data_IF_811063106384
#
_entry.id   IF_811063106384
#
_cell.length_a   1.000
_cell.length_b   1.000
_cell.length_c   1.000
_cell.angle_alpha   90.00
_cell.angle_beta   90.00
_cell.angle_gamma   90.00
#
_symmetry.space_group_name_H-M   'P 1'
#
loop_
_entity.id
_entity.type
_entity.pdbx_description
1 polymer ?
#
# COMPACT_ATOMS: atom_id res chain seq x y z
N UNK A 1 -5.77 -16.49 3.54
CA UNK A 1 -4.75 -15.80 3.32
C UNK A 1 -3.26 -15.43 4.07
N UNK A 2 -2.76 -16.77 4.17
CA UNK A 2 -1.36 -17.30 4.47
C UNK A 2 -0.57 -15.88 4.11
N UNK A 3 0.36 -15.14 4.79
CA UNK A 3 1.04 -13.99 4.63
C UNK A 3 3.04 -15.05 4.39
N UNK A 4 3.50 -14.73 3.23
CA UNK A 4 5.35 -15.40 3.75
C UNK A 4 5.83 -14.25 4.09
N UNK A 5 5.27 -13.15 4.63
CA UNK A 5 6.09 -11.90 5.63
C UNK A 5 6.00 -12.23 7.10
N UNK A 6 5.19 -13.07 7.81
CA UNK A 6 4.66 -13.26 9.31
C UNK A 6 6.04 -12.86 9.87
N UNK A 7 6.50 -13.97 9.50
CA UNK A 7 8.22 -14.50 10.36
C UNK A 7 9.17 -13.56 10.47
N UNK A 8 8.98 -12.72 9.50
CA UNK A 8 10.27 -11.15 9.75
C UNK A 8 9.88 -11.03 10.40
N UNK A 9 8.70 -10.29 9.99
CA UNK A 9 7.79 -9.12 10.81
C UNK A 9 7.79 -9.63 12.55
N UNK A 10 7.73 -10.77 12.60
CA UNK A 10 7.74 -11.13 14.22
C UNK A 10 9.51 -11.11 14.48
N UNK A 11 10.25 -11.05 13.64
CA UNK A 11 11.48 -11.33 14.01
C UNK A 11 11.88 -9.26 14.64
N UNK A 12 11.59 -8.57 13.52
CA UNK A 12 11.80 -6.99 13.31
C UNK A 12 10.84 -6.31 14.39
N UNK A 13 9.83 -7.16 14.97
CA UNK A 13 8.76 -6.51 16.24
C UNK A 13 10.01 -6.67 17.94
N UNK A 14 10.75 -7.88 17.47
CA UNK A 14 11.75 -7.58 18.73
C UNK A 14 12.96 -6.61 18.74
N UNK A 15 12.88 -6.02 17.79
CA UNK A 15 13.47 -4.76 17.80
C UNK A 15 13.39 -3.20 18.07
N UNK A 16 12.36 -3.15 16.59
CA UNK A 16 11.70 -1.80 16.26
C UNK A 16 10.57 -1.56 16.26
N UNK A 17 9.64 -0.73 16.26
CA UNK A 17 8.22 -0.76 15.79
C UNK A 17 8.37 -1.04 14.24
N UNK A 18 7.44 -2.13 14.30
CA UNK A 18 6.84 -2.75 12.69
C UNK A 18 5.47 -1.56 12.41
N UNK A 19 6.10 -1.36 10.61
CA UNK A 19 5.00 -0.66 10.05
C UNK A 19 4.16 -1.94 9.18
N UNK A 20 3.21 -2.15 8.92
CA UNK A 20 2.86 -2.63 7.83
C UNK A 20 1.83 -1.40 6.91
N UNK A 21 2.31 -1.57 6.05
CA UNK A 21 2.14 -0.24 4.73
C UNK A 21 1.64 -1.37 3.39
N UNK A 22 1.02 -0.48 2.54
CA UNK A 22 0.40 -1.05 1.26
C UNK A 22 -1.50 -0.11 1.30
N UNK A 23 -1.32 -0.79 0.01
CA UNK A 23 -2.81 -0.52 -0.89
C UNK A 23 -4.29 -0.91 -0.01
N UNK A 24 -5.33 0.05 0.23
CA UNK A 24 -6.06 -0.41 0.85
C UNK A 24 -7.29 -2.09 0.41
N UNK A 25 -7.57 -2.43 1.52
CA UNK A 25 -8.21 -3.96 1.59
C UNK A 25 -7.58 -5.16 0.83
N UNK A 26 -5.90 -4.80 0.72
CA UNK A 26 -4.84 -5.93 0.38
C UNK A 26 -4.81 -7.01 1.66
N UNK A 27 -5.73 -6.56 2.88
CA UNK A 27 -5.19 -7.20 4.01
C UNK A 27 -4.23 -7.43 5.15
N UNK A 28 -3.97 -5.49 5.58
CA UNK A 28 -3.30 -5.33 6.48
C UNK A 28 -3.63 -5.66 8.42
N UNK A 29 -4.95 -5.03 7.96
CA UNK A 29 -5.72 -5.58 9.77
C UNK A 29 -5.66 -6.61 9.63
N UNK A 30 -6.05 -7.68 8.67
CA UNK A 30 -5.94 -9.54 9.03
C UNK A 30 -4.29 -9.91 9.33
N UNK A 31 -3.94 -9.66 8.36
CA UNK A 31 -2.31 -9.83 8.59
C UNK A 31 -2.06 -9.63 10.49
N UNK A 32 -2.50 -7.90 10.56
CA UNK A 32 -1.91 -7.38 12.08
C UNK A 32 -2.57 -8.43 13.71
N UNK A 33 -3.67 -9.18 12.95
CA UNK A 33 -4.56 -10.00 13.86
C UNK A 33 -4.25 -11.13 14.01
N UNK A 34 -3.59 -11.56 12.96
CA UNK A 34 -3.28 -13.14 12.83
C UNK A 34 -1.83 -12.79 13.52
N UNK A 35 -0.87 -12.02 13.39
CA UNK A 35 0.49 -11.41 14.26
C UNK A 35 -0.47 -11.37 15.97
N UNK A 36 -1.05 -10.65 15.37
CA UNK A 36 -1.83 -10.95 17.21
C UNK A 36 -1.73 -11.93 17.79
N UNK A 37 -2.35 -13.06 17.49
CA UNK A 37 -2.75 -14.49 17.50
C UNK A 37 -1.53 -15.14 18.45
N UNK A 38 -0.30 -14.92 17.81
CA UNK A 38 0.99 -15.09 18.35
C UNK A 38 1.12 -14.81 19.64
N UNK A 39 0.87 -13.78 20.13
CA UNK A 39 1.55 -13.20 21.59
C UNK A 39 0.26 -13.34 22.22
N UNK A 40 0.47 -13.50 23.76
CA UNK A 40 -0.38 -13.77 24.68
C UNK A 40 -1.55 -13.03 25.38
N UNK A 41 -0.80 -11.90 25.35
CA UNK A 41 -1.87 -10.45 25.24
C UNK A 41 -1.51 -9.47 24.23
N UNK A 42 -2.14 -9.46 23.39
CA UNK A 42 -2.10 -8.78 21.78
C UNK A 42 -3.30 -7.70 22.52
N UNK A 43 -3.13 -6.66 22.10
CA UNK A 43 -3.93 -5.29 22.33
C UNK A 43 -4.60 -4.22 20.67
N UNK A 44 -5.13 -5.03 20.10
CA UNK A 44 -5.92 -4.61 19.02
C UNK A 44 -6.45 -3.12 19.18
N UNK A 45 -6.23 -1.74 18.83
CA UNK A 45 -7.03 -0.38 18.74
C UNK A 45 -6.78 -0.11 16.98
N UNK A 46 -7.96 0.54 16.69
CA UNK A 46 -8.30 0.83 15.52
C UNK A 46 -8.83 2.85 15.81
N UNK A 47 -8.11 3.28 15.37
CA UNK A 47 -8.14 4.67 15.11
C UNK A 47 -9.36 5.27 14.46
N UNK A 48 -10.37 4.50 14.22
CA UNK A 48 -11.89 4.75 13.69
C UNK A 48 -12.63 4.92 14.41
N UNK A 49 -12.47 3.81 15.40
CA UNK A 49 -13.51 3.47 16.83
C UNK A 49 -12.59 4.97 17.98
N UNK A 50 -14.03 5.66 18.72
CA UNK A 50 -14.60 6.63 19.21
C UNK A 50 -13.62 5.74 20.52
N UNK A 51 -13.77 4.96 21.18
CA UNK A 51 -13.83 4.24 22.26
C UNK A 51 -11.85 3.74 21.96
N UNK A 52 -11.36 3.61 21.10
CA UNK A 52 -10.01 3.23 20.66
C UNK A 52 -9.16 4.25 21.05
N UNK A 53 -9.75 5.48 20.08
CA UNK A 53 -9.50 6.97 20.27
C UNK A 53 -8.79 6.83 22.19
N UNK A 54 -9.97 7.02 22.50
CA UNK A 54 -9.75 7.42 23.78
C UNK A 54 -8.59 6.66 24.70
N UNK A 55 -8.42 5.03 24.21
CA UNK A 55 -7.18 4.13 24.81
C UNK A 55 -6.25 4.49 24.69
N UNK A 56 -5.82 5.20 23.29
CA UNK A 56 -4.65 5.33 22.29
C UNK A 56 -4.21 7.00 23.20
N UNK A 57 -5.12 7.55 23.28
CA UNK A 57 -5.00 8.87 23.42
C UNK A 57 -4.69 9.10 25.05
N UNK A 58 -5.32 8.12 25.89
CA UNK A 58 -5.04 8.04 27.40
C UNK A 58 -3.44 7.04 28.02
N UNK A 59 -3.03 6.56 26.68
CA UNK A 59 -1.90 5.32 27.12
C UNK A 59 -2.46 3.91 27.92
N UNK A 60 -4.17 4.34 27.70
CA UNK A 60 -4.94 3.27 28.99
C UNK A 60 -4.77 1.85 28.56
N UNK A 61 -3.94 1.17 27.68
CA UNK A 61 -4.14 -0.18 27.48
C UNK A 61 -3.30 -1.23 28.29
N UNK A 62 -3.62 -2.33 29.06
CA UNK A 62 -3.59 -3.28 29.97
C UNK A 62 -1.79 -3.12 30.26
N UNK A 63 -1.13 -3.19 31.42
CA UNK A 63 0.13 -2.83 31.34
C UNK A 63 0.74 -4.36 31.00
N UNK A 64 0.00 -5.63 31.23
CA UNK A 64 0.51 -6.97 30.78
C UNK A 64 0.41 -7.40 29.49
N UNK A 65 0.23 -6.10 28.06
CA UNK A 65 0.11 -6.11 26.85
C UNK A 65 1.72 -6.69 26.37
N UNK A 66 1.97 -7.12 25.59
CA UNK A 66 2.81 -7.82 24.75
C UNK A 66 3.44 -7.14 23.40
N UNK A 67 2.07 -6.99 23.21
CA UNK A 67 1.70 -6.68 21.48
C UNK A 67 1.11 -5.33 21.73
N UNK A 68 1.35 -4.95 20.92
CA UNK A 68 0.41 -2.92 20.46
C UNK A 68 0.28 -3.05 19.15
N UNK A 69 -1.25 -3.36 18.86
CA UNK A 69 -1.42 -2.98 17.05
C UNK A 69 -2.36 -1.80 17.01
N UNK A 70 -1.70 -1.06 16.87
CA UNK A 70 -2.24 0.74 16.44
C UNK A 70 -2.86 -0.09 14.77
N UNK A 71 -4.11 0.44 14.36
CA UNK A 71 -4.53 0.57 13.12
C UNK A 71 -5.13 1.78 12.85
N UNK A 72 -5.15 2.40 11.39
CA UNK A 72 -5.57 3.76 11.16
C UNK A 72 -4.78 4.89 11.81
N UNK A 73 -3.92 4.57 12.37
CA UNK A 73 -2.98 5.34 13.62
C UNK A 73 -2.45 6.87 12.79
N UNK A 74 -2.63 6.94 11.30
CA UNK A 74 -1.94 8.26 11.06
C UNK A 74 -3.58 9.19 10.74
N UNK A 75 -4.43 8.38 11.00
CA UNK A 75 -5.23 9.65 11.25
C UNK A 75 -5.44 10.29 12.35
N UNK A 76 -4.70 10.38 13.42
CA UNK A 76 -4.39 11.15 14.56
C UNK A 76 -3.57 12.14 14.17
N UNK A 77 -3.85 13.53 14.96
CA UNK A 77 -2.77 14.48 14.59
C UNK A 77 -2.05 14.05 15.49
N UNK A 78 -0.54 14.55 14.95
CA UNK A 78 0.93 14.33 15.54
C UNK A 78 1.30 12.51 16.15
N UNK A 79 0.34 12.15 15.17
CA UNK A 79 0.66 10.48 15.05
C UNK A 79 2.18 10.27 15.55
N UNK A 80 3.16 10.87 14.70
CA UNK A 80 4.43 10.27 14.88
C UNK A 80 5.27 10.43 16.03
N UNK A 81 4.92 11.89 16.67
CA UNK A 81 5.33 11.80 17.78
C UNK A 81 4.86 11.48 19.22
N UNK A 82 3.68 11.39 18.84
CA UNK A 82 2.42 10.36 20.15
C UNK A 82 3.53 8.95 20.21
N UNK A 83 3.79 8.17 18.81
CA UNK A 83 4.09 6.42 18.66
C UNK A 83 5.42 6.83 19.21
N UNK A 84 6.43 7.87 19.08
CA UNK A 84 7.83 8.06 19.48
C UNK A 84 7.85 7.91 20.99
N UNK A 85 6.82 8.63 21.53
CA UNK A 85 6.76 8.95 23.13
C UNK A 85 6.37 7.45 23.45
N UNK A 86 5.03 6.73 23.02
CA UNK A 86 5.52 5.34 23.81
C UNK A 86 6.52 4.55 23.10
N UNK A 87 7.18 4.59 22.35
CA UNK A 87 7.63 3.55 21.84
C UNK A 87 9.34 4.02 23.26
N UNK A 88 9.56 5.33 23.14
CA UNK A 88 10.41 5.87 24.14
C UNK A 88 10.40 5.32 25.69
N UNK A 89 9.03 5.24 25.94
CA UNK A 89 8.53 5.08 27.62
C UNK A 89 7.94 3.68 27.77
N UNK A 90 8.45 2.87 26.71
CA UNK A 90 7.37 1.56 27.29
C UNK A 90 8.05 0.37 27.92
N UNK A 91 6.85 -0.05 28.74
CA UNK A 91 7.82 -1.29 29.03
C UNK A 91 8.27 -2.35 28.77
N UNK A 92 9.48 -2.90 28.91
CA UNK A 92 10.14 -3.66 28.49
C UNK A 92 9.71 -5.25 27.85
N UNK A 93 9.63 -5.59 26.43
CA UNK A 93 8.86 -6.44 25.85
C UNK A 93 7.55 -6.11 25.21
N UNK A 94 7.10 -4.95 25.48
CA UNK A 94 6.22 -4.09 25.16
C UNK A 94 6.90 -3.89 23.42
N UNK A 95 5.85 -4.79 22.36
CA UNK A 95 5.76 -4.72 20.57
C UNK A 95 4.99 -3.93 20.39
N UNK A 96 5.48 -2.97 19.20
CA UNK A 96 4.31 -1.94 18.68
C UNK A 96 4.40 -2.56 17.08
N UNK A 97 3.38 -2.90 17.13
CA UNK A 97 2.84 -3.09 15.18
C UNK A 97 1.77 -1.84 15.22
N UNK A 98 2.26 -0.99 13.77
CA UNK A 98 1.00 0.08 13.25
C UNK A 98 0.86 -0.52 11.63
N UNK A 99 -0.41 -0.75 11.45
CA UNK A 99 -1.16 -0.33 10.43
C UNK A 99 -1.56 0.61 9.70
N UNK A 100 -0.75 1.14 8.44
CA UNK A 100 -1.72 2.39 7.84
C UNK A 100 -1.56 1.82 5.86
N UNK A 101 -2.45 2.92 5.95
CA UNK A 101 -2.91 3.08 4.26
C UNK A 101 -1.40 4.20 3.80
N UNK A 102 -1.24 4.15 2.52
CA UNK A 102 -0.78 5.11 1.42
C UNK A 102 0.24 5.79 2.12
N UNK A 103 -0.80 6.86 3.02
CA UNK A 103 -0.21 7.87 3.68
C UNK A 103 1.37 7.66 4.39
N UNK A 104 1.60 6.44 5.32
CA UNK A 104 2.38 6.60 5.20
C UNK A 104 3.84 6.43 5.40
N UNK A 105 3.59 5.94 3.89
CA UNK A 105 4.53 6.00 3.04
C UNK A 105 5.43 7.18 2.07
N UNK A 106 4.25 8.13 1.68
CA UNK A 106 4.80 9.73 1.26
C UNK A 106 5.12 10.63 2.58
N UNK A 107 4.98 9.70 4.03
CA UNK A 107 5.09 10.55 4.75
C UNK A 107 6.52 10.08 5.62
N UNK A 108 7.25 9.08 4.92
CA UNK A 108 8.88 8.45 4.88
C UNK A 108 9.41 9.65 4.59
N UNK A 109 9.06 10.81 3.21
CA UNK A 109 9.81 11.69 2.76
C UNK A 109 10.18 13.33 4.02
N UNK A 110 9.26 13.23 4.67
CA UNK A 110 9.39 14.46 5.70
C UNK A 110 9.11 14.42 7.05
N UNK A 111 10.25 14.74 7.30
CA UNK A 111 11.00 15.42 9.01
C UNK A 111 10.85 14.16 10.22
N UNK A 112 12.51 13.72 10.54
CA UNK A 112 12.77 13.21 11.52
C UNK A 112 12.31 12.95 12.55
N UNK A 113 10.71 12.53 13.07
CA UNK A 113 10.53 12.24 14.52
C UNK A 113 10.53 10.82 14.82
N UNK A 114 10.50 9.66 14.14
CA UNK A 114 10.47 8.38 13.85
C UNK A 114 11.55 7.94 12.91
N UNK A 115 12.60 8.72 12.29
CA UNK A 115 14.36 7.90 11.83
C UNK A 115 14.97 6.66 12.76
N UNK A 116 15.39 6.06 12.23
CA UNK A 116 15.57 4.82 12.86
C UNK A 116 14.94 3.93 13.49
N UNK A 117 14.17 4.39 14.13
CA UNK A 117 12.85 3.24 14.79
C UNK A 117 11.60 2.58 14.74
N UNK A 118 11.83 2.24 13.33
CA UNK A 118 10.87 1.11 12.56
C UNK A 118 11.71 0.24 11.47
N UNK A 119 10.81 -0.70 11.45
CA UNK A 119 10.72 -1.39 10.22
C UNK A 119 9.55 -1.00 9.42
N UNK A 120 9.65 -0.91 7.88
CA UNK A 120 8.40 -1.27 7.18
C UNK A 120 8.28 -2.42 6.87
N UNK A 121 7.46 -3.29 6.43
CA UNK A 121 6.97 -4.09 5.74
C UNK A 121 5.53 -3.66 4.13
N UNK A 122 5.89 -3.48 3.22
CA UNK A 122 5.12 -3.72 2.16
C UNK A 122 4.27 -4.65 1.98
N UNK A 123 3.01 -5.09 2.29
CA UNK A 123 2.01 -5.61 2.32
C UNK A 123 1.36 -5.54 0.47
N UNK A 124 2.33 -6.02 -0.41
CA UNK A 124 1.24 -6.19 -1.79
C UNK A 124 0.17 -7.20 -2.00
N UNK A 125 -0.43 -6.86 -3.18
CA UNK A 125 -1.47 -7.85 -3.82
C UNK A 125 -0.81 -9.65 -3.39
N UNK A 126 -2.03 -10.31 -3.52
CA UNK A 126 -1.31 -11.61 -3.70
C UNK A 126 -0.01 -12.21 -4.38
N UNK A 127 0.58 -12.70 -4.71
CA UNK A 127 1.31 -13.75 -6.16
C UNK A 127 1.08 -14.83 -5.66
N UNK A 128 1.73 -15.53 -7.30
CA UNK A 128 1.28 -16.71 -7.20
C UNK A 128 2.70 -17.74 -6.15
N UNK A 129 3.70 -16.91 -5.52
CA UNK A 129 4.21 -17.70 -4.93
C UNK A 129 3.58 -17.60 -3.17
N UNK A 130 2.63 -17.03 -3.08
CA UNK A 130 1.90 -17.48 -1.78
C UNK A 130 0.67 -18.27 -2.15
N UNK A 131 0.14 -18.42 -3.16
CA UNK A 131 -0.95 -18.97 -3.58
C UNK A 131 -0.75 -20.51 -4.33
N UNK A 132 0.64 -20.63 -4.23
CA UNK A 132 1.23 -22.04 -4.03
C UNK A 132 0.34 -23.18 -3.63
N UNK A 133 -0.05 -22.90 -2.39
CA UNK A 133 -0.67 -24.21 -1.62
C UNK A 133 -2.01 -24.33 -2.21
N UNK A 134 -2.38 -23.07 -3.12
CA UNK A 134 -3.80 -23.87 -3.43
C UNK A 134 -3.79 -23.93 -5.24
N UNK A 135 -3.20 -24.82 -5.78
CA UNK A 135 -2.81 -24.72 -6.71
C UNK A 135 -3.39 -24.60 -7.56
N UNK A 136 -4.93 -24.73 -7.94
CA UNK A 136 -6.18 -24.93 -8.75
C UNK A 136 -6.34 -23.19 -8.47
N UNK A 137 -5.74 -22.51 -7.61
CA UNK A 137 -6.65 -20.96 -7.76
C UNK A 137 -4.71 -20.16 -8.28
N UNK A 138 -3.88 -20.87 -8.54
CA UNK A 138 -2.89 -20.13 -8.29
C UNK A 138 -2.24 -20.22 -9.98
N UNK A 139 -3.15 -20.05 -11.25
CA UNK A 139 -2.78 -19.57 -12.21
C UNK A 139 -2.59 -17.99 -13.07
N UNK A 140 -2.01 -17.63 -13.54
CA UNK A 140 -1.62 -16.15 -14.10
C UNK A 140 -2.81 -15.96 -15.14
N UNK A 141 -3.24 -16.85 -15.36
CA UNK A 141 -5.08 -16.11 -15.94
C UNK A 141 -5.43 -15.99 -14.89
N UNK A 142 -6.11 -16.46 -14.35
CA UNK A 142 -6.53 -16.31 -13.14
C UNK A 142 -5.86 -14.74 -12.56
N UNK A 143 -4.95 -14.66 -11.95
CA UNK A 143 -4.43 -13.54 -11.93
C UNK A 143 -4.51 -11.84 -12.34
N UNK A 144 -4.41 -12.25 -13.90
CA UNK A 144 -5.30 -11.38 -15.26
C UNK A 144 -6.33 -11.32 -14.86
N UNK A 145 -6.88 -11.61 -14.83
CA UNK A 145 -8.76 -11.65 -14.86
C UNK A 145 -9.13 -11.34 -13.60
N UNK A 146 -8.41 -11.84 -12.35
CA UNK A 146 -8.50 -11.10 -11.06
C UNK A 146 -8.08 -10.19 -10.31
N UNK A 147 -6.44 -10.13 -10.81
CA UNK A 147 -5.58 -9.26 -10.01
C UNK A 147 -5.21 -10.22 -8.47
N UNK A 148 -4.63 -9.99 -7.85
CA UNK A 148 -3.96 -9.87 -6.79
C UNK A 148 -4.60 -10.00 -5.22
N UNK A 149 -5.44 -8.60 -5.21
CA UNK A 149 -6.16 -8.17 -4.13
C UNK A 149 -6.86 -9.49 -3.41
N UNK A 150 -6.97 -9.59 -1.97
CA UNK A 150 -7.85 -10.83 -1.68
C UNK A 150 -8.89 -10.95 -1.84
N UNK A 151 -9.79 -10.18 -1.77
CA UNK A 151 -11.52 -10.29 -1.84
C UNK A 151 -11.71 -10.29 -3.38
N UNK A 152 -11.21 -9.83 -4.32
CA UNK A 152 -11.78 -10.27 -5.61
C UNK A 152 -11.29 -11.51 -6.03
N UNK A 153 -9.94 -12.06 -5.76
CA UNK A 153 -9.35 -12.68 -5.96
C UNK A 153 -10.12 -14.15 -5.60
N UNK A 154 -10.41 -14.15 -4.38
CA UNK A 154 -10.79 -14.97 -3.94
C UNK A 154 -12.64 -15.53 -4.16
N UNK A 155 -12.76 -13.95 -5.05
CA UNK A 155 -14.59 -14.17 -4.91
C UNK A 155 -15.01 -15.59 -6.07
N UNK A 156 -16.01 -15.81 -5.56
CA UNK A 156 -16.57 -16.93 -6.57
C UNK A 156 -17.03 -16.70 -7.77
N UNK A 157 -17.46 -15.72 -7.95
CA UNK A 157 -18.03 -15.43 -9.81
C UNK A 157 -16.73 -14.35 -9.97
N UNK A 158 -16.57 -14.24 -11.52
CA UNK A 158 -16.35 -13.28 -12.28
C UNK A 158 -17.29 -11.79 -11.54
N UNK A 159 -17.99 -12.14 -11.60
CA UNK A 159 -19.44 -10.68 -11.42
C UNK A 159 -19.14 -10.27 -9.98
N UNK A 160 -18.88 -10.92 -8.92
CA UNK A 160 -18.75 -10.79 -7.75
C UNK A 160 -16.92 -9.62 -7.47
N UNK A 161 -16.23 -10.26 -8.28
CA UNK A 161 -14.75 -9.69 -8.43
C UNK A 161 -14.53 -8.73 -8.90
N UNK A 162 -15.27 -7.85 -10.24
CA UNK A 162 -15.71 -6.87 -10.97
C UNK A 162 -16.83 -5.92 -10.24
N UNK A 163 -17.84 -6.89 -9.79
CA UNK A 163 -18.44 -5.62 -8.83
C UNK A 163 -18.11 -4.70 -7.34
N UNK A 164 -16.61 -5.51 -6.46
CA UNK A 164 -15.96 -4.99 -5.38
C UNK A 164 -15.17 -3.86 -6.08
N UNK A 165 -14.65 -4.47 -7.64
CA UNK A 165 -13.48 -3.43 -8.41
C UNK A 165 -14.28 -2.24 -8.53
N UNK A 166 -15.15 -2.15 -8.95
CA UNK A 166 -16.23 -1.32 -9.54
C UNK A 166 -16.49 -0.40 -7.77
N UNK A 167 -16.84 -0.90 -6.73
CA UNK A 167 -16.74 -0.51 -5.57
C UNK A 167 -15.34 0.26 -4.72
N UNK A 168 -14.39 -0.50 -5.19
CA UNK A 168 -12.86 -0.18 -4.83
C UNK A 168 -12.64 1.27 -5.32
N UNK A 169 -12.52 1.22 -6.78
CA UNK A 169 -12.24 2.30 -7.80
C UNK A 169 -13.23 3.57 -7.19
N UNK A 170 -14.37 3.58 -7.00
CA UNK A 170 -15.74 4.59 -6.30
C UNK A 170 -15.28 5.11 -5.00
N UNK A 171 -14.70 4.05 -4.19
CA UNK A 171 -14.31 4.49 -2.84
C UNK A 171 -12.83 5.24 -2.90
N UNK A 172 -12.02 4.97 -3.57
CA UNK A 172 -10.77 5.61 -3.63
C UNK A 172 -10.72 6.97 -4.53
N UNK A 173 -11.88 6.86 -5.36
CA UNK A 173 -11.75 8.36 -6.09
C UNK A 173 -12.47 9.37 -4.97
N UNK A 174 -14.05 8.96 -4.08
CA UNK A 174 -14.82 9.53 -3.56
C UNK A 174 -13.87 9.81 -2.38
N UNK A 175 -13.32 8.99 -1.55
CA UNK A 175 -13.49 9.00 -0.31
C UNK A 175 -11.83 8.98 0.34
N UNK A 176 -11.18 8.70 -0.46
CA UNK A 176 -9.46 9.04 -0.34
C UNK A 176 -8.70 10.01 -1.07
N UNK A 177 -9.50 10.15 -2.77
CA UNK A 177 -8.67 11.43 -3.22
C UNK A 177 -9.34 12.72 -2.45
N UNK A 178 -10.67 12.69 -1.90
CA UNK A 178 -11.24 14.09 -1.61
C UNK A 178 -10.35 14.44 -0.39
N UNK A 179 -10.16 13.47 0.38
CA UNK A 179 -9.23 13.66 1.83
C UNK A 179 -7.42 13.86 1.57
N UNK A 180 -7.64 14.31 0.29
CA UNK A 180 -5.77 14.95 -0.04
C UNK A 180 -6.21 16.45 -0.22
N UNK A 181 -5.61 17.07 0.88
CA UNK A 181 -5.60 18.58 0.28
C UNK A 181 -5.51 19.19 -0.92
N UNK A 182 -6.31 20.24 -1.18
CA UNK A 182 -6.01 21.02 -2.69
C UNK A 182 -6.70 20.15 -3.52
N UNK A 183 -7.56 19.26 -4.23
CA UNK A 183 -8.17 18.63 -5.02
C UNK A 183 -9.37 19.22 -5.49
N UNK A 184 -9.24 20.57 -6.64
CA UNK A 184 -10.16 21.85 -6.70
C UNK A 184 -10.67 20.88 -8.66
N UNK A 185 -10.61 19.92 -9.00
CA UNK A 185 -11.44 19.07 -9.57
C UNK A 185 -10.87 17.73 -9.73
N UNK A 186 -11.90 17.01 -9.06
CA UNK A 186 -12.16 15.85 -9.13
C UNK A 186 -12.68 14.93 -10.32
N UNK A 187 -12.94 15.74 -11.70
CA UNK A 187 -13.05 15.59 -12.92
C UNK A 187 -11.81 14.49 -13.45
N UNK A 188 -11.29 16.00 -13.27
CA UNK A 188 -9.65 15.71 -14.41
C UNK A 188 -8.70 14.79 -13.56
N UNK A 189 -9.10 13.99 -12.38
CA UNK A 189 -8.05 13.32 -11.94
C UNK A 189 -8.65 11.85 -11.92
N UNK A 190 -10.10 12.21 -11.31
CA UNK A 190 -10.93 10.82 -12.81
C UNK A 190 -10.00 10.57 -13.97
N UNK A 191 -10.04 11.65 -14.85
CA UNK A 191 -9.97 11.30 -16.43
C UNK A 191 -8.40 10.71 -16.55
N UNK A 192 -7.29 11.56 -15.68
CA UNK A 192 -5.91 11.29 -15.62
C UNK A 192 -5.88 9.82 -15.57
N UNK A 193 -6.69 9.15 -13.99
CA UNK A 193 -7.04 7.66 -14.09
C UNK A 193 -7.40 7.40 -15.10
N UNK A 194 -8.39 7.24 -15.84
CA UNK A 194 -8.75 7.16 -17.20
C UNK A 194 -7.52 6.40 -18.14
N UNK A 195 -7.17 8.05 -18.32
CA UNK A 195 -5.93 7.52 -19.12
C UNK A 195 -4.84 6.69 -19.16
N UNK A 196 -4.63 6.45 -17.71
CA UNK A 196 -3.35 5.60 -17.60
C UNK A 196 -3.48 4.65 -17.76
N UNK A 197 -4.88 4.18 -17.22
CA UNK A 197 -5.56 2.56 -17.44
C UNK A 197 -4.92 2.31 -18.76
N UNK A 198 -5.35 2.90 -20.05
CA UNK A 198 -4.84 2.32 -21.59
C UNK A 198 -3.43 2.66 -21.71
N UNK A 199 -2.57 3.39 -20.73
CA UNK A 199 -0.94 3.71 -20.79
C UNK A 199 0.08 2.90 -20.24
N UNK A 200 -0.42 1.67 -20.03
CA UNK A 200 0.20 0.43 -19.50
C UNK A 200 1.41 -0.17 -20.31
N UNK A 201 2.59 -0.26 -20.00
CA UNK A 201 3.88 -0.32 -20.52
C UNK A 201 4.57 1.09 -21.39
N UNK A 202 3.56 1.77 -21.80
CA UNK A 202 3.91 2.84 -22.71
C UNK A 202 4.71 3.72 -21.43
N UNK A 203 5.59 4.72 -22.09
CA UNK A 203 6.20 5.92 -21.44
C UNK A 203 5.54 7.16 -21.70
N UNK A 204 5.53 7.70 -20.10
CA UNK A 204 4.42 8.81 -19.61
C UNK A 204 4.96 10.34 -19.94
N UNK A 205 3.73 10.70 -21.40
CA UNK A 205 3.95 11.90 -21.74
C UNK A 205 3.18 12.79 -20.52
N UNK A 206 3.66 13.47 -19.66
CA UNK A 206 2.62 14.45 -18.93
C UNK A 206 1.99 15.40 -20.04
N UNK A 207 2.77 15.77 -20.64
CA UNK A 207 2.11 17.07 -21.26
C UNK A 207 0.86 16.19 -22.30
N UNK A 208 0.88 15.03 -22.56
CA UNK A 208 -0.54 14.54 -23.62
C UNK A 208 -1.46 14.55 -22.65
N UNK A 209 -1.10 13.67 -21.21
CA UNK A 209 -1.99 13.32 -19.84
C UNK A 209 -2.76 14.66 -19.65
N UNK A 210 -2.14 15.36 -19.54
CA UNK A 210 -2.52 17.16 -19.21
C UNK A 210 -3.53 17.87 -20.18
N UNK A 211 -2.82 17.55 -21.38
CA UNK A 211 -3.76 18.06 -23.17
C UNK A 211 -5.40 17.26 -22.56
N UNK A 212 -5.19 16.02 -22.52
CA UNK A 212 -6.13 14.72 -22.66
C UNK A 212 -7.28 15.10 -21.59
N UNK A 213 -6.72 15.49 -20.07
CA UNK A 213 -7.08 15.80 -19.33
C UNK A 213 -8.16 16.88 -18.63
N UNK A 214 -7.48 18.08 -19.85
CA UNK A 214 -7.81 19.69 -19.72
C UNK A 214 -7.10 20.29 -18.46
N UNK A 215 -5.61 19.79 -17.98
CA UNK A 215 -5.26 20.82 -16.68
C UNK A 215 -4.03 20.60 -17.23
N UNK A 216 -3.41 21.70 -16.23
CA UNK A 216 -1.74 21.71 -16.44
C UNK A 216 -0.74 20.73 -16.27
N UNK A 217 -0.10 20.90 -17.16
CA UNK A 217 1.12 19.54 -16.74
C UNK A 217 1.82 19.32 -15.19
N UNK A 218 1.70 21.06 -14.34
CA UNK A 218 2.13 20.71 -13.03
C UNK A 218 0.90 19.81 -12.76
N UNK A 219 -0.20 20.59 -12.83
CA UNK A 219 -1.86 19.38 -11.96
C UNK A 219 -1.42 17.80 -12.31
N UNK A 220 -1.39 17.71 -13.50
CA UNK A 220 -1.13 16.37 -14.00
C UNK A 220 0.46 15.60 -13.17
N UNK A 221 0.91 15.74 -13.18
CA UNK A 221 1.66 15.32 -12.59
C UNK A 221 1.78 15.10 -10.99
N UNK A 222 1.25 16.47 -9.87
CA UNK A 222 0.17 16.24 -9.10
C UNK A 222 -0.43 14.92 -8.58
N UNK A 223 -1.54 15.00 -10.05
CA UNK A 223 -2.81 14.05 -9.98
C UNK A 223 -1.89 12.48 -9.76
N UNK A 224 -1.07 12.47 -10.90
CA UNK A 224 -0.46 11.05 -10.99
C UNK A 224 0.21 10.71 -9.62
N UNK A 225 1.02 11.50 -9.05
CA UNK A 225 1.79 11.68 -7.40
C UNK A 225 0.72 11.07 -6.54
N UNK A 226 -0.37 11.72 -6.76
CA UNK A 226 -1.90 11.07 -5.81
C UNK A 226 -1.87 9.88 -5.84
N UNK A 227 -2.39 9.73 -7.39
CA UNK A 227 -2.36 7.63 -7.14
C UNK A 227 -1.62 7.04 -7.18
N UNK A 228 -0.31 7.04 -6.99
CA UNK A 228 0.57 6.47 -6.38
C UNK A 228 1.13 6.92 -5.05
N UNK A 229 1.10 7.56 -4.59
CA UNK A 229 0.58 8.08 -2.96
C UNK A 229 -0.35 6.84 -2.72
N UNK A 230 -1.17 6.94 -3.04
CA UNK A 230 -2.93 6.27 -2.95
C UNK A 230 -2.43 4.85 -3.12
N UNK A 231 -1.03 4.08 -3.70
CA UNK A 231 -1.37 2.75 -4.00
C UNK A 231 -1.97 2.13 -5.05
N UNK A 232 -2.61 2.99 -6.07
CA UNK A 232 -3.45 3.04 -7.24
C UNK A 232 -2.63 2.21 -8.10
N UNK A 233 -1.96 3.41 -8.22
CA UNK A 233 -0.43 3.08 -9.76
C UNK A 233 0.98 3.26 -9.21
N UNK A 234 2.15 2.53 -9.54
CA UNK A 234 3.32 2.67 -9.30
C UNK A 234 4.30 3.32 -10.42
N UNK A 235 5.17 3.89 -10.65
CA UNK A 235 6.07 4.09 -11.33
C UNK A 235 7.40 3.15 -11.68
N UNK A 236 7.87 2.80 -12.63
CA UNK A 236 8.89 2.58 -13.24
C UNK A 236 9.97 3.29 -13.83
N UNK A 237 11.36 3.52 -13.29
CA UNK A 237 11.83 4.99 -13.85
C UNK A 237 12.80 3.68 -14.51
N UNK A 238 13.44 4.19 -16.16
CA UNK A 238 14.37 3.58 -17.01
C UNK A 238 15.52 3.40 -16.55
N UNK A 239 15.95 2.11 -16.52
CA UNK A 239 17.02 2.19 -16.13
C UNK A 239 18.41 2.48 -17.24
N UNK A 240 19.42 3.15 -16.77
CA UNK A 240 20.62 3.41 -17.29
C UNK A 240 22.08 3.42 -16.60
N UNK A 241 23.28 3.43 -16.88
CA UNK A 241 24.46 3.15 -16.33
C UNK A 241 24.72 4.75 -15.36
N UNK A 242 23.83 5.60 -15.88
CA UNK A 242 24.04 6.85 -15.54
C UNK A 242 22.64 7.17 -14.94
N UNK A 243 22.67 7.12 -13.40
CA UNK A 243 21.22 7.13 -12.83
C UNK A 243 20.82 7.87 -12.93
N UNK A 244 21.60 9.60 -13.08
CA UNK A 244 21.35 10.75 -12.85
C UNK A 244 20.96 11.19 -14.58
N UNK A 245 20.79 10.32 -15.81
CA UNK A 245 20.20 11.10 -17.06
C UNK A 245 18.56 9.75 -16.89
N UNK A 246 19.02 9.06 -16.24
CA UNK A 246 17.58 7.93 -15.76
C UNK A 246 16.56 8.95 -15.15
N UNK A 247 16.75 9.04 -14.41
CA UNK A 247 15.64 10.02 -13.50
C UNK A 247 15.20 11.10 -14.52
N UNK A 248 15.56 11.48 -15.31
CA UNK A 248 15.08 12.44 -16.36
C UNK A 248 13.97 11.84 -17.82
N UNK A 249 14.34 10.57 -17.83
CA UNK A 249 13.74 9.85 -18.83
C UNK A 249 12.18 9.52 -18.39
N UNK A 250 11.45 9.70 -19.40
CA UNK A 250 9.98 9.54 -19.30
C UNK A 250 9.82 8.13 -18.31
N UNK A 251 8.95 8.14 -17.23
CA UNK A 251 8.48 7.48 -16.47
C UNK A 251 7.72 5.76 -17.22
N UNK A 252 7.51 4.84 -16.65
CA UNK A 252 6.17 3.87 -16.92
C UNK A 252 5.22 3.93 -15.91
N UNK A 253 4.13 3.69 -16.12
CA UNK A 253 3.26 3.70 -14.91
C UNK A 253 2.78 2.04 -15.17
N UNK A 254 2.41 1.59 -13.91
CA UNK A 254 1.59 0.25 -13.78
C UNK A 254 0.81 0.26 -12.79
N UNK A 255 -0.03 -0.58 -12.41
CA UNK A 255 -1.45 -0.40 -11.91
C UNK A 255 -1.30 -2.08 -10.48
N UNK A 256 -1.71 -1.32 -9.27
CA UNK A 256 -1.58 -2.59 -8.59
C UNK A 256 -2.40 -3.55 -8.71
N UNK A 257 -3.82 -2.98 -9.05
CA UNK A 257 -4.62 -4.19 -9.45
C UNK A 257 -4.37 -4.44 -11.02
N UNK A 258 -4.25 -5.43 -11.45
CA UNK A 258 -3.92 -5.76 -12.89
C UNK A 258 -5.34 -5.74 -14.08
N UNK A 259 -6.41 -6.37 -13.45
CA UNK A 259 -7.46 -5.77 -14.49
C UNK A 259 -8.51 -4.63 -13.97
N UNK A 260 -7.82 -3.65 -13.60
CA UNK A 260 -8.25 -2.47 -13.95
C UNK A 260 -7.44 -1.89 -15.05
N UNK A 261 -6.75 -2.15 -15.72
CA UNK A 261 -5.63 -2.03 -17.06
C UNK A 261 -6.83 -2.28 -18.08
N UNK A 262 -7.06 -1.37 -18.89
CA UNK A 262 -7.71 -1.49 -20.34
C UNK A 262 -6.56 -1.80 -21.37
N UNK A 263 -6.98 -3.02 -22.21
CA UNK A 263 -5.82 -3.27 -23.00
C UNK A 263 -5.80 -4.68 -23.47
N UNK A 264 -5.43 -5.12 -24.30
CA UNK A 264 -5.37 -6.74 -24.92
C UNK A 264 -4.84 -7.01 -23.85
N UNK A 265 -4.76 -8.95 -23.78
CA UNK A 265 -4.31 -9.43 -22.93
C UNK A 265 -2.86 -9.16 -22.82
N UNK A 266 -1.78 -8.81 -23.76
CA UNK A 266 -0.65 -8.58 -23.57
C UNK A 266 -0.20 -7.21 -22.74
N UNK A 267 -0.85 -6.14 -22.25
CA UNK A 267 -0.64 -5.16 -21.77
C UNK A 267 -1.26 -5.69 -20.18
N UNK A 268 -2.55 -6.38 -19.50
CA UNK A 268 -2.44 -6.97 -18.27
C UNK A 268 -1.74 -7.76 -17.93
N UNK A 269 -0.71 -8.96 -19.04
CA UNK A 269 0.05 -9.48 -18.65
C UNK A 269 1.74 -8.60 -18.22
N UNK A 270 1.68 -7.70 -19.07
CA UNK A 270 2.86 -7.09 -18.75
C UNK A 270 2.71 -6.29 -17.35
N UNK A 271 1.50 -5.81 -16.95
CA UNK A 271 1.11 -5.37 -15.45
C UNK A 271 1.65 -6.07 -14.72
N UNK A 272 0.96 -7.52 -14.69
CA UNK A 272 1.28 -8.55 -13.62
C UNK A 272 2.55 -8.94 -13.51
N UNK A 273 3.53 -8.90 -14.64
CA UNK A 273 4.79 -8.89 -14.61
C UNK A 273 5.30 -7.61 -13.30
N UNK A 274 5.24 -6.62 -13.40
CA UNK A 274 5.61 -5.54 -13.06
C UNK A 274 5.19 -5.54 -11.60
N UNK A 275 4.01 -5.83 -11.39
CA UNK A 275 3.30 -6.09 -9.90
C UNK A 275 4.15 -7.48 -9.39
N UNK A 276 4.32 -7.93 -10.01
CA UNK A 276 4.87 -9.34 -9.28
C UNK A 276 6.60 -8.99 -8.86
N UNK A 277 7.14 -8.54 -9.82
CA UNK A 277 8.67 -8.05 -9.68
C UNK A 277 8.85 -7.05 -8.48
N UNK A 278 8.03 -5.87 -8.44
CA UNK A 278 7.70 -4.94 -7.47
C UNK A 278 7.96 -5.59 -6.10
N UNK A 279 6.56 -6.50 -6.12
CA UNK A 279 6.62 -7.36 -4.94
C UNK A 279 8.10 -8.32 -4.65
N UNK A 280 8.44 -8.54 -5.32
CA UNK A 280 9.91 -9.53 -5.28
C UNK A 280 10.79 -8.46 -4.48
N UNK A 281 11.13 -7.47 -5.04
CA UNK A 281 11.79 -6.21 -5.08
C UNK A 281 12.10 -5.39 -3.16
N UNK A 282 10.31 -5.12 -3.42
CA UNK A 282 9.96 -4.91 -1.91
C UNK A 282 10.05 -6.01 -0.71
N UNK A 283 9.57 -7.08 -1.22
CA UNK A 283 10.16 -8.25 0.02
C UNK A 283 11.33 -8.36 0.24
N UNK A 284 12.70 -8.11 -0.80
CA UNK A 284 14.22 -8.63 -1.06
C UNK A 284 14.58 -6.81 0.16
N UNK A 285 14.08 -5.73 -0.63
CA UNK A 285 14.28 -4.86 0.30
C UNK A 285 14.00 -4.29 1.72
N UNK A 286 12.40 -5.02 2.27
CA UNK A 286 12.46 -4.65 3.37
C UNK A 286 12.64 -6.01 4.20
N UNK A 287 13.04 -7.11 4.12
CA UNK A 287 13.41 -8.12 4.31
C UNK A 287 15.00 -8.69 5.22
N UNK A 288 15.47 -8.22 3.59
CA UNK A 288 17.02 -8.59 3.60
C UNK A 288 17.83 -7.43 3.75
N UNK A 289 16.96 -6.07 3.52
CA UNK A 289 18.04 -4.73 3.38
C UNK A 289 18.67 -4.81 2.13
N UNK A 290 18.29 -5.11 1.07
CA UNK A 290 18.76 -5.14 -0.33
C UNK A 290 18.73 -4.04 -0.94
N UNK A 291 19.78 -3.16 -1.31
CA UNK A 291 20.01 -1.65 -2.12
C UNK A 291 19.93 -1.97 -3.22
N UNK A 292 18.89 -1.66 -4.07
CA UNK A 292 18.56 -2.02 -6.04
C UNK A 292 19.34 -0.63 -6.26
#
# INVERSE_FOLDING_TARGET
>A
MRRNQIDQILHDLEKKIVFIVGPRQVGKTWLAKEIGKKFKHSQYLNYDRFEDQQIIKAESWPKRTDLLILDELHKMPGWKNYLKGVFDTRAEGLRILVTGSARLDAFRQTGDSLAGRFFAHRLLPFSLAEIKKHPELATVERFIERGGFPEPFLAESETDARRWRNQYVDGLVRTDILNFENINDLNAIKMVFEILRRLVGSPLSVASIARDAGVSPVTATRYIGILEALFIIFRIYPYSNNIGRSILKAPKAYFYDTPLVVGDIGARFENHLAVSLLKHVSASNDCLGDTL
#
